data_IF_737618695265
#
_entry.id   IF_737618695265
#
_cell.length_a   1.000
_cell.length_b   1.000
_cell.length_c   1.000
_cell.angle_alpha   90.00
_cell.angle_beta   90.00
_cell.angle_gamma   90.00
#
_symmetry.space_group_name_H-M   'P 1'
#
loop_
_entity.id
_entity.type
_entity.pdbx_description
1 polymer ?
#
# COMPACT_ATOMS: atom_id res chain seq x y z
N UNK A 1 -18.25 19.18 -9.25
CA UNK A 1 -18.01 18.97 -7.57
C UNK A 1 -16.54 18.52 -7.34
N UNK A 2 -15.99 18.21 -7.96
CA UNK A 2 -14.54 18.36 -7.44
C UNK A 2 -13.91 19.18 -8.28
N UNK A 3 -13.96 19.35 -9.61
CA UNK A 3 -13.10 20.72 -10.15
C UNK A 3 -13.54 22.06 -9.07
N UNK A 4 -14.62 22.17 -8.29
CA UNK A 4 -14.94 23.52 -7.44
C UNK A 4 -14.25 22.97 -6.27
N UNK A 5 -14.45 22.04 -5.63
CA UNK A 5 -13.29 21.91 -4.41
C UNK A 5 -11.48 22.36 -4.81
N UNK A 6 -11.41 21.52 -6.00
CA UNK A 6 -10.13 22.24 -6.47
C UNK A 6 -10.15 23.85 -6.69
N UNK A 7 -10.77 24.37 -7.28
CA UNK A 7 -10.76 26.29 -7.48
C UNK A 7 -10.98 26.65 -6.36
N UNK A 8 -12.34 26.27 -5.49
CA UNK A 8 -12.46 26.51 -3.91
C UNK A 8 -11.16 26.45 -3.09
N UNK A 9 -10.21 25.30 -3.20
CA UNK A 9 -8.79 25.63 -2.55
C UNK A 9 -7.87 26.20 -3.33
N UNK A 10 -8.00 26.43 -4.83
CA UNK A 10 -6.55 27.77 -5.11
C UNK A 10 -6.77 28.76 -4.62
N UNK A 11 -8.00 29.47 -4.08
CA UNK A 11 -8.39 30.68 -3.47
C UNK A 11 -8.52 30.29 -1.92
N UNK A 12 -8.74 29.67 -1.25
CA UNK A 12 -8.77 29.78 0.24
C UNK A 12 -7.76 28.80 0.82
N UNK A 13 -6.90 27.93 0.23
CA UNK A 13 -5.62 26.89 1.06
C UNK A 13 -5.60 25.74 1.79
N UNK A 14 -7.10 25.44 2.18
CA UNK A 14 -7.51 24.11 2.73
C UNK A 14 -6.98 22.79 2.20
N UNK A 15 -6.00 22.02 2.30
CA UNK A 15 -5.58 20.84 2.01
C UNK A 15 -6.87 20.01 2.61
N UNK A 16 -7.09 20.09 3.51
CA UNK A 16 -8.44 19.46 4.43
C UNK A 16 -10.01 18.86 3.35
N UNK A 17 -9.86 20.03 2.79
CA UNK A 17 -11.15 19.66 1.99
C UNK A 17 -11.40 19.01 0.44
N UNK A 18 -9.35 19.62 -0.02
CA UNK A 18 -9.40 19.02 -0.92
C UNK A 18 -9.23 17.07 -0.73
N UNK A 19 -8.21 16.99 0.25
CA UNK A 19 -8.35 15.53 0.33
C UNK A 19 -9.30 14.48 0.75
N UNK A 20 -10.64 15.47 1.39
CA UNK A 20 -11.93 14.89 1.61
C UNK A 20 -12.78 14.58 0.48
N UNK A 21 -12.71 15.69 -0.28
CA UNK A 21 -13.09 15.39 -1.69
C UNK A 21 -12.54 14.31 -2.63
N UNK A 22 -11.09 14.09 -2.51
CA UNK A 22 -10.65 13.09 -3.43
C UNK A 22 -11.10 11.91 -3.09
N UNK A 23 -10.67 11.33 -1.57
CA UNK A 23 -11.28 10.26 -0.94
C UNK A 23 -12.65 9.93 -1.05
N UNK A 24 -13.56 10.53 -1.66
CA UNK A 24 -14.78 10.14 -1.86
C UNK A 24 -14.97 9.38 -3.38
N UNK A 25 -13.65 10.80 -4.63
CA UNK A 25 -13.65 10.44 -5.58
C UNK A 25 -12.68 8.87 -5.79
N UNK A 26 -12.19 8.49 -5.19
CA UNK A 26 -11.06 7.71 -5.39
C UNK A 26 -11.95 6.12 -5.37
N UNK A 27 -13.38 6.55 -5.01
CA UNK A 27 -13.76 4.95 -4.69
C UNK A 27 -15.29 5.22 -5.66
N UNK A 28 -14.94 5.91 -6.48
CA UNK A 28 -15.79 6.14 -7.78
C UNK A 28 -15.90 5.35 -9.25
N UNK A 29 -16.55 4.69 -9.52
CA UNK A 29 -16.05 3.83 -10.80
C UNK A 29 -16.60 4.42 -12.18
N UNK A 30 -16.32 6.05 -12.20
CA UNK A 30 -16.45 6.72 -13.43
C UNK A 30 -15.25 7.02 -13.85
N UNK A 31 -15.03 7.37 -15.37
CA UNK A 31 -13.79 7.79 -15.74
C UNK A 31 -13.30 8.74 -15.50
N UNK A 32 -14.02 9.81 -15.05
CA UNK A 32 -13.52 10.89 -14.10
C UNK A 32 -12.46 10.83 -13.58
N UNK A 33 -12.27 9.36 -12.21
CA UNK A 33 -11.58 8.94 -11.26
C UNK A 33 -9.78 9.39 -11.64
N UNK A 34 -9.40 8.69 -12.96
CA UNK A 34 -8.24 8.76 -13.39
C UNK A 34 -7.69 10.15 -14.20
N UNK A 35 -8.42 10.81 -14.55
CA UNK A 35 -8.43 12.25 -15.13
C UNK A 35 -8.16 13.11 -13.71
N UNK A 36 -9.00 13.01 -12.66
CA UNK A 36 -9.05 13.62 -11.14
C UNK A 36 -7.47 13.30 -10.29
N UNK A 37 -7.32 12.29 -10.61
CA UNK A 37 -5.71 11.85 -9.73
C UNK A 37 -4.68 12.27 -10.56
N UNK A 38 -4.99 12.14 -11.75
CA UNK A 38 -3.73 13.35 -12.83
C UNK A 38 -3.34 14.41 -12.27
N UNK A 39 -4.47 15.31 -12.64
CA UNK A 39 -4.69 16.82 -12.36
C UNK A 39 -4.00 16.69 -10.92
N UNK A 40 -4.55 16.04 -10.12
CA UNK A 40 -4.08 16.23 -8.42
C UNK A 40 -2.54 16.10 -8.41
N UNK A 41 -1.97 14.88 -9.52
CA UNK A 41 -0.43 14.36 -9.16
C UNK A 41 0.37 15.37 -9.31
N UNK A 42 -0.10 15.85 -11.07
CA UNK A 42 0.92 17.14 -11.64
C UNK A 42 0.87 18.16 -10.95
N UNK A 43 -0.06 18.83 -10.09
CA UNK A 43 0.35 19.79 -9.36
C UNK A 43 0.84 19.86 -8.49
N UNK A 44 0.66 18.84 -7.49
CA UNK A 44 1.25 18.49 -5.99
C UNK A 44 2.42 17.27 -6.31
N UNK A 45 2.98 16.52 -7.30
CA UNK A 45 4.18 16.21 -7.56
C UNK A 45 5.25 16.18 -6.94
N UNK A 46 5.84 17.54 -6.69
CA UNK A 46 7.01 18.50 -5.72
C UNK A 46 6.76 18.46 -4.77
N UNK A 47 5.57 18.18 -4.08
CA UNK A 47 5.07 18.23 -2.17
C UNK A 47 4.96 16.57 -1.84
N UNK A 48 5.99 16.38 -1.60
CA UNK A 48 6.06 14.87 -1.21
C UNK A 48 5.47 14.16 0.28
N UNK A 49 5.01 15.14 0.81
CA UNK A 49 3.96 14.75 1.90
C UNK A 49 2.53 14.71 1.27
N UNK A 50 2.29 15.50 -0.21
CA UNK A 50 1.10 15.60 -0.47
C UNK A 50 0.79 14.25 -1.13
N UNK A 51 2.01 13.68 -2.14
CA UNK A 51 2.39 12.48 -3.14
C UNK A 51 1.86 11.39 -1.99
N UNK A 52 2.17 11.59 -0.72
CA UNK A 52 1.98 10.05 0.12
C UNK A 52 0.86 9.64 0.47
N UNK A 53 0.09 10.95 1.05
CA UNK A 53 -1.67 11.01 0.70
C UNK A 53 -2.15 10.35 -0.69
N UNK A 54 -1.32 10.71 -1.42
CA UNK A 54 -2.15 10.52 -3.10
C UNK A 54 -1.75 9.18 -3.16
N UNK A 55 -0.97 8.65 -2.78
CA UNK A 55 -0.59 7.51 -2.81
C UNK A 55 -1.26 6.60 -1.82
N UNK A 56 -1.64 6.53 -0.65
CA UNK A 56 -2.44 6.23 0.49
C UNK A 56 -3.76 6.16 0.17
N UNK A 57 -3.94 7.02 -0.19
CA UNK A 57 -5.61 6.90 -0.96
C UNK A 57 -6.03 5.86 -2.27
N UNK A 58 -5.24 5.78 -2.91
CA UNK A 58 -5.36 5.10 -4.15
C UNK A 58 -4.99 3.45 -3.49
N UNK A 59 -4.57 3.63 -2.83
CA UNK A 59 -3.96 2.08 -1.91
C UNK A 59 -5.17 1.59 -0.75
N UNK A 60 -5.80 2.22 -0.04
CA UNK A 60 -6.95 2.55 0.29
C UNK A 60 -8.48 2.21 -0.43
N UNK A 61 -8.45 2.18 -1.91
CA UNK A 61 -9.63 2.24 -2.71
C UNK A 61 -10.04 0.83 -2.31
N UNK A 62 -11.57 0.69 -2.70
CA UNK A 62 -12.14 -0.46 -2.22
C UNK A 62 -12.71 -0.48 -3.93
N UNK A 63 -12.40 -0.13 -4.44
CA UNK A 63 -12.63 -0.72 -6.17
C UNK A 63 -11.60 -1.73 -6.76
N UNK A 64 -12.29 -2.52 -7.66
CA UNK A 64 -11.84 -4.05 -7.72
C UNK A 64 -10.61 -3.98 -8.48
N UNK A 65 -10.31 -2.57 -9.35
CA UNK A 65 -8.98 -2.70 -9.69
C UNK A 65 -7.55 -2.30 -8.98
N UNK A 66 -7.84 -2.20 -7.50
CA UNK A 66 -7.16 -1.40 -6.39
C UNK A 66 -5.64 -2.24 -6.86
N UNK A 67 -5.24 -3.45 -6.59
CA UNK A 67 -4.05 -4.28 -6.34
C UNK A 67 -3.32 -4.30 -7.57
N UNK A 68 -4.00 -4.65 -9.04
CA UNK A 68 -3.43 -3.83 -9.75
C UNK A 68 -2.85 -2.17 -10.39
N UNK A 69 -3.58 -1.17 -9.09
CA UNK A 69 -3.06 0.08 -9.50
C UNK A 69 -2.47 0.23 -8.38
N UNK A 70 -1.57 -0.27 -7.44
CA UNK A 70 -1.25 -0.88 -6.12
C UNK A 70 0.43 -1.30 -7.41
N UNK A 71 -0.04 -2.41 -7.52
CA UNK A 71 1.17 -2.66 -8.40
C UNK A 71 2.01 -1.28 -9.49
N UNK A 72 0.92 -1.06 -10.65
CA UNK A 72 1.41 -0.13 -11.54
C UNK A 72 2.20 0.88 -10.21
N UNK A 73 1.06 1.47 -9.01
CA UNK A 73 2.32 2.59 -8.25
C UNK A 73 3.63 2.25 -7.73
N UNK A 74 3.83 0.91 -7.53
CA UNK A 74 4.95 0.35 -7.26
C UNK A 74 5.77 0.64 -8.62
N UNK A 75 5.79 0.96 -9.07
CA UNK A 75 6.64 1.24 -10.76
C UNK A 75 6.72 2.97 -11.15
N UNK A 76 5.99 3.43 -10.64
CA UNK A 76 5.25 5.08 -10.77
C UNK A 76 6.44 5.88 -10.08
N UNK A 77 6.57 7.13 -10.92
CA UNK A 77 8.24 7.57 -10.36
C UNK A 77 7.53 8.62 -9.57
N UNK A 78 6.57 8.34 -8.51
CA UNK A 78 6.15 8.77 -7.59
C UNK A 78 6.35 7.86 -6.08
N UNK A 79 6.71 6.97 -6.48
CA UNK A 79 7.16 5.70 -5.41
C UNK A 79 8.58 5.38 -5.71
N UNK A 80 9.28 5.74 -4.58
CA UNK A 80 10.77 4.90 -4.22
C UNK A 80 10.37 3.98 -3.10
N UNK A 81 10.85 2.76 -3.49
CA UNK A 81 10.83 1.60 -2.25
C UNK A 81 12.31 2.26 -1.41
N UNK A 82 13.02 2.97 -1.24
CA UNK A 82 14.07 3.34 -0.57
C UNK A 82 13.60 4.65 0.26
N UNK A 83 12.27 5.37 0.48
CA UNK A 83 11.98 5.95 1.03
C UNK A 83 10.85 5.34 1.71
N UNK A 84 10.93 5.25 3.37
CA UNK A 84 10.11 4.38 3.79
C UNK A 84 8.64 5.16 3.95
N UNK A 85 8.77 6.57 3.64
CA UNK A 85 7.28 7.28 4.06
C UNK A 85 6.30 6.39 2.91
N UNK A 86 6.93 6.43 1.45
CA UNK A 86 6.94 5.64 0.28
C UNK A 86 6.30 4.53 0.46
N UNK A 87 7.35 3.83 1.15
CA UNK A 87 6.75 2.65 1.21
C UNK A 87 5.56 2.50 2.16
N UNK A 88 5.33 2.63 3.75
CA UNK A 88 4.49 3.29 4.13
C UNK A 88 3.05 3.42 3.38
N UNK A 89 3.43 4.56 3.21
CA UNK A 89 1.73 5.11 1.98
C UNK A 89 1.72 4.60 1.16
N UNK A 90 2.05 3.45 0.42
CA UNK A 90 1.59 2.59 -0.85
C UNK A 90 1.57 1.12 -0.01
N UNK A 91 2.11 0.70 0.16
CA UNK A 91 3.06 -0.86 0.20
C UNK A 91 2.08 -1.05 1.60
N UNK A 92 2.32 -0.12 3.19
CA UNK A 92 1.52 -0.37 4.15
C UNK A 92 0.36 -0.48 4.39
N UNK A 93 -0.05 0.95 3.39
CA UNK A 93 -1.91 1.15 3.74
C UNK A 93 -2.72 0.10 2.80
N UNK A 94 -1.93 -0.34 1.54
CA UNK A 94 -2.48 -1.79 0.86
C UNK A 94 -2.57 -2.85 2.03
N UNK A 95 -1.67 -3.39 2.12
CA UNK A 95 -1.37 -4.48 3.22
C UNK A 95 -2.28 -4.64 4.64
N UNK A 96 -2.12 -3.41 5.34
CA UNK A 96 -2.56 -3.05 6.61
C UNK A 96 -3.61 -2.53 6.98
N UNK A 97 -4.24 -1.50 5.75
CA UNK A 97 -5.28 -0.59 5.79
C UNK A 97 -6.31 -0.89 4.51
N UNK A 98 -6.14 -2.14 3.62
CA UNK A 98 -7.13 -2.59 2.71
C UNK A 98 -7.24 -3.79 3.01
N UNK A 99 -7.85 -4.73 4.04
CA UNK A 99 -8.14 -6.30 3.93
C UNK A 99 -8.55 -6.67 3.01
N UNK A 100 -10.08 -6.27 2.27
CA UNK A 100 -10.57 -6.92 1.14
C UNK A 100 -9.84 -7.29 0.20
N UNK A 101 -8.71 -6.40 -0.02
CA UNK A 101 -8.14 -6.06 -1.56
C UNK A 101 -6.41 -6.78 -0.83
N UNK A 102 -6.40 -6.82 -0.01
CA UNK A 102 -4.88 -7.68 0.64
C UNK A 102 -5.39 -8.96 0.67
N UNK A 103 -6.64 -9.49 1.57
CA UNK A 103 -7.03 -11.32 1.41
C UNK A 103 -7.15 -11.68 0.47
N UNK A 104 -7.45 -11.45 -0.93
CA UNK A 104 -7.69 -11.78 -1.89
C UNK A 104 -7.50 -13.49 -1.88
N UNK A 105 -8.54 -13.78 -2.37
CA UNK A 105 -8.44 -15.52 -2.63
C UNK A 105 -7.35 -16.31 -2.96
N UNK A 106 -6.90 -15.22 -4.32
CA UNK A 106 -5.91 -15.95 -5.50
C UNK A 106 -4.58 -16.00 -5.06
N UNK A 107 -4.31 -15.28 -3.58
CA UNK A 107 -3.15 -15.45 -3.01
C UNK A 107 -2.16 -14.19 -3.54
N UNK A 108 -2.00 -13.21 -4.59
CA UNK A 108 -1.21 -12.88 -5.35
C UNK A 108 -0.97 -11.52 -4.80
N UNK A 109 -2.31 -11.11 -3.88
CA UNK A 109 -1.90 -9.84 -3.28
C UNK A 109 -0.44 -10.39 -2.00
N UNK A 110 -0.95 -11.32 -1.21
CA UNK A 110 0.46 -11.94 -0.48
C UNK A 110 1.70 -12.05 -1.08
N UNK A 111 1.89 -12.70 -2.14
CA UNK A 111 3.11 -12.56 -2.77
C UNK A 111 4.05 -11.59 -3.45
N UNK A 112 2.97 -10.53 -4.13
CA UNK A 112 3.70 -9.40 -3.84
C UNK A 112 3.92 -8.25 -2.56
N UNK A 113 3.46 -8.65 -1.34
CA UNK A 113 4.08 -8.17 -0.37
C UNK A 113 5.13 -8.60 0.25
N UNK A 114 4.98 -9.70 0.10
CA UNK A 114 6.41 -11.05 0.44
C UNK A 114 7.47 -10.43 -0.57
N UNK A 115 7.55 -10.57 -1.84
CA UNK A 115 8.27 -9.92 -2.63
C UNK A 115 8.76 -8.60 -2.30
N UNK A 116 8.12 -7.49 -1.53
CA UNK A 116 8.61 -6.20 -1.31
C UNK A 116 8.69 -6.18 -0.07
N UNK A 117 9.16 -6.89 0.98
CA UNK A 117 9.42 -7.67 2.26
C UNK A 117 10.81 -8.06 1.81
N UNK A 118 11.10 -8.76 1.34
CA UNK A 118 12.09 -9.33 0.80
C UNK A 118 13.24 -8.61 0.39
N UNK A 119 12.78 -7.23 -1.01
CA UNK A 119 13.53 -6.51 -1.26
C UNK A 119 13.82 -5.66 -0.45
N UNK A 120 12.96 -5.29 1.12
CA UNK A 120 13.48 -4.18 1.65
C UNK A 120 14.12 -4.67 2.76
N UNK A 121 13.90 -6.42 3.45
CA UNK A 121 15.01 -7.09 4.37
C UNK A 121 16.55 -6.53 3.57
N UNK A 122 17.24 -6.64 2.41
CA UNK A 122 18.27 -6.14 1.89
C UNK A 122 19.22 -5.12 2.63
N UNK A 123 18.00 -3.60 2.44
CA UNK A 123 18.72 -2.32 2.40
C UNK A 123 18.17 -1.74 3.85
N UNK A 124 16.84 -2.28 4.12
CA UNK A 124 16.01 -1.46 5.66
C UNK A 124 14.96 -3.00 6.39
N UNK A 125 15.46 -3.44 6.98
CA UNK A 125 15.36 -4.42 7.74
C UNK A 125 13.80 -3.38 9.16
N UNK A 126 14.21 -2.72 9.17
CA UNK A 126 13.35 -2.45 10.47
C UNK A 126 12.10 -1.74 9.48
N UNK A 127 11.89 -1.69 8.36
CA UNK A 127 10.88 -1.34 7.30
C UNK A 127 10.47 -2.51 7.15
N UNK A 128 11.17 -3.99 6.52
CA UNK A 128 10.42 -5.07 6.25
C UNK A 128 9.97 -5.66 7.51
N UNK A 129 10.67 -5.69 8.80
CA UNK A 129 9.71 -6.21 9.68
C UNK A 129 9.17 -5.48 9.92
N UNK A 130 8.43 -4.75 9.90
CA UNK A 130 7.13 -4.01 10.06
C UNK A 130 5.72 -4.38 9.62
N UNK A 131 6.59 -4.48 7.91
CA UNK A 131 5.44 -4.92 6.94
C UNK A 131 5.22 -6.84 7.20
N UNK A 132 6.40 -7.25 7.63
CA UNK A 132 5.94 -8.48 8.47
C UNK A 132 4.90 -8.89 9.15
N UNK A 133 4.66 -8.00 9.78
CA UNK A 133 3.64 -8.00 10.72
C UNK A 133 2.24 -8.09 10.27
N UNK A 134 1.77 -7.80 8.97
CA UNK A 134 0.46 -8.38 8.56
C UNK A 134 0.34 -9.55 8.44
N UNK A 135 1.34 -10.06 7.84
CA UNK A 135 1.16 -11.83 7.75
C UNK A 135 0.95 -12.72 9.14
N UNK A 136 1.24 -11.82 9.90
CA UNK A 136 1.11 -12.25 11.64
C UNK A 136 -0.13 -13.06 12.29
N UNK A 137 -1.29 -12.49 11.66
CA UNK A 137 -2.70 -12.71 11.86
C UNK A 137 -3.69 -13.26 11.23
N UNK A 138 -2.12 -14.33 10.48
CA UNK A 138 -3.30 -15.68 9.44
C UNK A 138 -3.80 -16.50 10.03
N UNK A 139 -4.03 -16.41 12.04
CA UNK A 139 -4.69 -17.74 12.61
C UNK A 139 -6.23 -17.26 12.33
N UNK A 140 -6.63 -16.09 12.06
CA UNK A 140 -7.62 -15.01 12.20
C UNK A 140 -8.66 -15.21 11.15
N UNK A 141 -8.11 -15.80 9.60
CA UNK A 141 -8.74 -16.44 8.78
C UNK A 141 -9.10 -17.66 8.03
N UNK A 142 -9.43 -17.95 6.95
CA UNK A 142 -9.89 -19.37 6.93
C UNK A 142 -8.61 -20.31 6.56
N UNK A 143 -8.99 -21.45 6.19
CA UNK A 143 -7.85 -22.61 5.68
C UNK A 143 -7.43 -22.08 4.84
N UNK A 144 -7.55 -21.32 3.62
CA UNK A 144 -7.17 -21.13 2.65
C UNK A 144 -6.11 -20.17 2.66
N UNK A 145 -6.37 -19.14 3.52
CA UNK A 145 -5.78 -17.82 3.49
C UNK A 145 -4.80 -17.93 4.40
N UNK A 146 -5.21 -18.96 5.71
CA UNK A 146 -3.91 -19.10 6.29
C UNK A 146 -2.33 -20.14 5.68
N UNK A 147 -3.04 -21.15 5.37
CA UNK A 147 -1.88 -21.76 4.42
C UNK A 147 -1.15 -21.00 3.22
N UNK A 148 -1.56 -20.10 2.65
CA UNK A 148 -1.31 -19.34 1.40
C UNK A 148 -0.53 -17.94 2.34
N UNK A 149 -0.81 -17.53 3.52
CA UNK A 149 -0.08 -16.53 4.16
C UNK A 149 1.61 -17.20 4.35
N UNK A 150 0.91 -18.50 5.69
CA UNK A 150 1.92 -19.20 6.02
C UNK A 150 3.28 -19.66 4.90
N UNK A 151 2.82 -19.66 3.41
CA UNK A 151 3.78 -20.42 2.70
C UNK A 151 4.56 -18.60 2.51
N UNK A 152 4.22 -17.65 2.49
CA UNK A 152 4.77 -16.75 2.59
C UNK A 152 5.82 -16.47 3.45
N UNK A 153 5.09 -16.87 4.78
CA UNK A 153 6.35 -16.68 5.91
C UNK A 153 7.00 -17.52 5.86
N UNK A 154 6.94 -18.86 5.49
CA UNK A 154 7.91 -19.76 5.04
C UNK A 154 9.19 -19.47 4.18
N UNK A 155 8.21 -18.63 2.58
CA UNK A 155 9.13 -18.05 1.80
C UNK A 155 10.16 -17.10 2.49
N UNK A 156 9.91 -15.92 3.13
CA UNK A 156 10.54 -15.03 3.80
C UNK A 156 11.70 -15.68 4.73
N UNK A 157 11.55 -16.98 5.25
CA UNK A 157 12.29 -17.66 6.03
C UNK A 157 13.43 -18.07 5.35
N UNK A 158 13.15 -18.52 4.46
CA UNK A 158 14.01 -18.86 3.83
C UNK A 158 15.09 -18.22 2.76
N UNK A 159 14.96 -17.40 2.84
CA UNK A 159 16.62 -16.25 2.21
C UNK A 159 17.44 -16.47 2.85
N UNK A 160 18.50 -16.41 1.91
CA UNK A 160 19.69 -15.96 2.21
C UNK A 160 20.15 -14.29 2.69
N UNK A 161 20.71 -14.43 3.93
CA UNK A 161 20.33 -13.45 4.64
C UNK A 161 19.92 -12.36 5.20
N UNK A 162 18.58 -13.64 5.69
CA UNK A 162 17.79 -12.61 6.60
C UNK A 162 17.97 -11.62 7.29
N UNK A 163 17.23 -10.86 7.49
CA UNK A 163 17.87 -10.03 9.21
C UNK A 163 17.41 -10.48 10.05
N UNK A 164 17.70 -10.55 11.69
CA UNK A 164 17.41 -10.45 12.73
C UNK A 164 15.95 -10.52 13.20
N UNK A 165 15.92 -8.82 12.43
CA UNK A 165 14.21 -8.42 13.10
C UNK A 165 13.35 -9.27 12.13
N UNK A 166 13.20 -9.43 10.83
CA UNK A 166 12.44 -10.47 10.20
C UNK A 166 12.48 -11.36 10.63
N UNK A 167 13.44 -12.42 10.67
CA UNK A 167 13.74 -13.94 11.79
C UNK A 167 12.94 -13.95 12.68
N UNK A 168 12.82 -13.18 13.85
CA UNK A 168 12.12 -12.91 15.04
C UNK A 168 10.60 -13.00 15.19
N UNK A 169 10.03 -12.44 14.21
CA UNK A 169 8.78 -11.54 13.77
C UNK A 169 8.07 -13.39 13.48
N UNK A 170 9.12 -13.79 11.96
CA UNK A 170 8.46 -14.89 11.28
C UNK A 170 8.71 -16.32 12.59
N UNK A 171 9.54 -16.12 13.67
CA UNK A 171 9.89 -16.92 14.05
C UNK A 171 8.55 -17.54 15.11
N UNK A 172 8.18 -16.52 15.57
CA UNK A 172 7.05 -16.13 16.57
C UNK A 172 5.81 -16.94 15.90
N UNK A 173 5.33 -15.95 14.72
CA UNK A 173 4.29 -16.33 14.40
C UNK A 173 3.66 -17.70 13.84
N UNK A 174 5.22 -18.71 13.32
CA UNK A 174 4.96 -19.87 13.06
C UNK A 174 4.86 -20.87 14.54
N UNK A 175 5.49 -20.37 15.52
CA UNK A 175 5.09 -21.22 16.53
C UNK A 175 3.65 -20.76 16.91
#
# INVERSE_FOLDING_TARGET
>A
TFMVCIDQFETSGNMTDVMAALSCLVNTDDGERDRVLGIFYDKWKDEALVVDKWLSLQAGSRLADTFERVKALASHESFNIKNPNKVRSLIGVFAGGNPYHFHRQDGAAYEFIADKIIELDHFNPQVAARLVGVFTRWRQYDESRQKLMQDQLQRISHIDGLSKDVGEIISKSLM
#
